data_IF_719610476563
#
_entry.id   IF_719610476563
#
_cell.length_a   1.000
_cell.length_b   1.000
_cell.length_c   1.000
_cell.angle_alpha   90.00
_cell.angle_beta   90.00
_cell.angle_gamma   90.00
#
_symmetry.space_group_name_H-M   'P 1'
#
loop_
_entity.id
_entity.type
_entity.pdbx_description
1 polymer ?
#
# COMPACT_ATOMS: atom_id res chain seq x y z
N UNK A 1 -6.18 -38.66 -7.60
CA UNK A 1 -6.30 -39.78 -6.85
C UNK A 1 -6.73 -39.36 -5.39
N UNK A 2 -7.72 -39.77 -4.22
CA UNK A 2 -7.69 -39.31 -2.93
C UNK A 2 -8.55 -38.36 -2.99
N UNK A 3 -8.96 -37.44 -3.99
CA UNK A 3 -10.35 -37.05 -3.92
C UNK A 3 -11.77 -37.70 -3.60
N UNK A 4 -12.36 -37.40 -2.22
CA UNK A 4 -13.35 -38.38 -2.04
C UNK A 4 -14.79 -37.29 -2.32
N UNK A 5 -14.54 -35.87 -2.70
CA UNK A 5 -15.76 -35.11 -3.02
C UNK A 5 -15.56 -33.92 -3.85
N UNK A 6 -16.01 -33.69 -4.79
CA UNK A 6 -15.63 -32.43 -5.87
C UNK A 6 -17.22 -31.72 -6.10
N UNK A 7 -17.47 -30.80 -6.27
CA UNK A 7 -18.37 -29.74 -6.49
C UNK A 7 -17.81 -28.61 -7.32
N UNK A 8 -18.93 -28.49 -7.93
CA UNK A 8 -18.93 -26.80 -8.63
C UNK A 8 -19.69 -25.64 -8.38
N UNK A 9 -19.53 -24.34 -7.60
CA UNK A 9 -20.46 -23.66 -7.31
C UNK A 9 -20.00 -21.94 -8.44
N UNK A 10 -20.77 -21.38 -8.06
CA UNK A 10 -20.68 -20.29 -9.27
C UNK A 10 -19.78 -19.12 -8.33
N UNK A 11 -19.89 -18.84 -6.79
CA UNK A 11 -19.19 -18.56 -6.13
C UNK A 11 -18.60 -18.58 -5.12
N UNK A 12 -17.28 -19.51 -5.05
CA UNK A 12 -16.64 -20.34 -4.25
C UNK A 12 -16.35 -19.37 -2.47
N UNK A 13 -16.12 -18.04 -2.53
CA UNK A 13 -16.11 -17.26 -1.80
C UNK A 13 -17.62 -16.91 -1.04
N UNK A 14 -18.37 -17.25 -1.27
CA UNK A 14 -19.80 -16.53 -0.99
C UNK A 14 -19.43 -17.65 0.71
N UNK A 15 -20.85 -16.54 1.30
CA UNK A 15 -20.62 -17.48 3.13
C UNK A 15 -21.68 -18.57 2.80
N UNK A 16 -22.75 -19.10 1.67
CA UNK A 16 -23.12 -20.54 2.17
C UNK A 16 -22.02 -21.23 1.58
N UNK A 17 -21.18 -21.08 0.62
CA UNK A 17 -19.99 -21.78 -0.12
C UNK A 17 -19.20 -22.49 0.94
N UNK A 18 -18.76 -21.08 1.61
CA UNK A 18 -17.80 -21.75 3.22
C UNK A 18 -18.63 -22.76 4.03
N UNK A 19 -19.97 -22.43 4.27
CA UNK A 19 -20.92 -23.30 5.29
C UNK A 19 -20.84 -24.76 4.75
N UNK A 20 -21.10 -24.67 3.59
CA UNK A 20 -20.92 -26.06 2.74
C UNK A 20 -19.97 -26.96 2.89
N UNK A 21 -18.56 -25.82 2.92
CA UNK A 21 -17.24 -26.51 2.94
C UNK A 21 -16.96 -27.45 3.99
N UNK A 22 -17.24 -26.15 5.04
CA UNK A 22 -17.37 -26.95 6.70
C UNK A 22 -18.19 -28.23 6.64
N UNK A 23 -18.81 -28.01 6.48
CA UNK A 23 -20.27 -29.39 6.71
C UNK A 23 -19.67 -30.69 5.75
N UNK A 24 -19.33 -30.54 4.90
CA UNK A 24 -18.37 -31.35 3.68
C UNK A 24 -17.49 -32.12 4.81
N UNK A 25 -16.84 -31.18 4.92
CA UNK A 25 -15.50 -31.41 6.18
C UNK A 25 -15.78 -32.38 7.26
N UNK A 26 -16.91 -32.73 7.48
CA UNK A 26 -17.32 -33.28 9.20
C UNK A 26 -18.14 -33.83 8.45
N UNK A 27 -18.85 -33.92 7.53
CA UNK A 27 -19.59 -35.37 6.99
C UNK A 27 -18.96 -36.47 6.48
N UNK A 28 -17.82 -36.04 5.50
CA UNK A 28 -17.03 -36.95 4.61
C UNK A 28 -15.95 -37.02 5.95
N UNK A 29 -15.91 -36.37 6.62
CA UNK A 29 -14.34 -36.75 7.06
C UNK A 29 -12.92 -36.19 6.68
N UNK A 30 -13.27 -35.28 5.63
CA UNK A 30 -12.27 -34.33 4.78
C UNK A 30 -11.02 -34.35 5.50
N UNK A 31 -9.89 -34.16 5.51
CA UNK A 31 -8.68 -33.80 5.69
C UNK A 31 -7.56 -33.15 4.97
N UNK A 32 -8.26 -32.83 3.95
CA UNK A 32 -7.45 -31.99 2.95
C UNK A 32 -8.83 -31.04 2.39
N UNK A 33 -8.53 -29.98 1.70
CA UNK A 33 -9.16 -29.35 0.54
C UNK A 33 -8.48 -28.37 -0.30
N UNK A 34 -9.04 -28.27 -1.28
CA UNK A 34 -7.92 -27.77 -2.65
C UNK A 34 -9.37 -26.88 -3.36
N UNK A 35 -9.20 -25.47 -3.44
CA UNK A 35 -9.93 -24.51 -4.01
C UNK A 35 -9.76 -24.48 -5.43
N UNK A 36 -10.55 -24.38 -6.50
CA UNK A 36 -9.69 -24.18 -7.43
C UNK A 36 -10.58 -22.77 -8.34
N UNK A 37 -9.81 -21.43 -7.98
CA UNK A 37 -10.48 -20.54 -8.24
C UNK A 37 -10.06 -19.26 -8.67
N UNK A 38 -9.93 -18.13 -7.64
CA UNK A 38 -8.84 -16.98 -7.98
C UNK A 38 -7.43 -17.07 -7.71
N UNK A 39 -6.71 -15.93 -7.14
CA UNK A 39 -5.07 -16.35 -6.74
C UNK A 39 -5.15 -16.04 -5.40
N UNK A 40 -4.12 -17.23 -4.46
CA UNK A 40 -4.18 -17.22 -3.45
C UNK A 40 -3.80 -15.57 -2.72
N UNK A 41 -2.94 -14.87 -3.29
CA UNK A 41 -2.72 -13.69 -2.55
C UNK A 41 -4.39 -12.98 -2.46
N UNK A 42 -5.04 -13.31 -2.38
CA UNK A 42 -6.66 -12.73 -2.35
C UNK A 42 -7.38 -13.42 -1.31
N UNK A 43 -7.94 -14.37 -1.60
CA UNK A 43 -8.59 -15.89 -0.80
C UNK A 43 -8.24 -16.79 0.20
N UNK A 44 -6.86 -16.81 -0.13
CA UNK A 44 -6.18 -17.80 0.67
C UNK A 44 -6.25 -17.94 2.22
N UNK A 45 -6.25 -16.24 2.87
CA UNK A 45 -6.31 -16.61 4.04
C UNK A 45 -8.35 -16.91 4.51
N UNK A 46 -9.14 -16.08 3.62
CA UNK A 46 -10.26 -16.58 3.71
C UNK A 46 -10.89 -18.06 3.73
N UNK A 47 -10.27 -18.87 3.09
CA UNK A 47 -10.32 -20.36 2.86
C UNK A 47 -9.72 -20.96 4.05
N UNK A 48 -8.25 -20.46 4.52
CA UNK A 48 -8.03 -21.06 5.48
C UNK A 48 -8.83 -20.98 7.00
N UNK A 49 -9.17 -19.75 7.15
CA UNK A 49 -9.97 -19.59 8.23
C UNK A 49 -11.02 -20.23 8.02
N UNK A 50 -11.86 -20.43 7.25
CA UNK A 50 -13.19 -21.82 6.59
C UNK A 50 -12.95 -23.06 7.10
N UNK A 51 -11.75 -23.87 6.59
CA UNK A 51 -11.22 -24.79 7.13
C UNK A 51 -11.05 -25.04 8.40
N UNK A 52 -10.62 -23.84 9.20
CA UNK A 52 -10.52 -24.11 10.52
C UNK A 52 -11.20 -23.86 11.58
N UNK A 53 -11.92 -23.36 11.22
CA UNK A 53 -13.73 -23.44 11.95
C UNK A 53 -13.89 -24.99 11.55
N UNK A 54 -13.57 -25.79 10.70
CA UNK A 54 -14.12 -27.04 10.49
C UNK A 54 -13.23 -28.15 11.41
N UNK A 55 -12.28 -27.26 11.99
CA UNK A 55 -11.58 -27.97 13.18
C UNK A 55 -10.05 -28.73 12.23
N UNK A 56 -9.84 -28.31 11.00
CA UNK A 56 -8.61 -28.40 9.63
C UNK A 56 -8.01 -27.26 9.78
N UNK A 57 -6.39 -28.25 9.70
CA UNK A 57 -5.49 -26.90 10.30
C UNK A 57 -5.34 -26.63 8.65
N UNK A 58 -5.27 -25.28 8.81
CA UNK A 58 -5.22 -24.30 7.82
C UNK A 58 -4.28 -24.38 6.71
N UNK A 59 -2.95 -25.17 7.12
CA UNK A 59 -2.29 -25.61 5.90
C UNK A 59 -2.73 -27.07 5.41
N UNK A 60 -3.65 -27.27 5.63
CA UNK A 60 -4.26 -28.69 5.31
C UNK A 60 -4.71 -28.42 3.72
N UNK A 61 -4.66 -27.15 3.04
CA UNK A 61 -5.28 -26.34 1.98
C UNK A 61 -4.28 -26.20 0.64
N UNK A 62 -4.77 -26.13 -0.63
CA UNK A 62 -3.99 -25.25 -1.33
C UNK A 62 -5.06 -24.76 -2.38
N UNK A 63 -4.85 -23.67 -2.22
CA UNK A 63 -5.62 -22.57 -3.83
C UNK A 63 -5.34 -23.00 -4.93
N UNK A 64 -5.71 -23.22 -6.08
CA UNK A 64 -5.42 -23.26 -7.63
C UNK A 64 -5.90 -22.28 -8.29
N UNK A 65 -5.17 -21.44 -9.02
CA UNK A 65 -5.86 -20.11 -9.69
C UNK A 65 -5.87 -20.27 -10.89
N UNK A 66 -7.33 -20.78 -11.42
CA UNK A 66 -7.66 -20.64 -12.38
C UNK A 66 -8.66 -19.21 -13.03
N UNK A 67 -8.50 -18.68 -12.47
CA UNK A 67 -8.91 -17.30 -13.15
C UNK A 67 -8.11 -16.47 -13.61
N UNK A 68 -7.09 -15.74 -12.77
CA UNK A 68 -6.13 -15.04 -13.65
C UNK A 68 -4.66 -15.51 -14.31
N UNK A 69 -4.66 -16.80 -14.01
CA UNK A 69 -3.59 -17.45 -14.58
C UNK A 69 -4.01 -18.12 -15.62
N UNK A 70 -5.53 -18.40 -15.58
CA UNK A 70 -6.11 -19.62 -16.90
C UNK A 70 -7.28 -18.45 -17.53
N UNK A 71 -8.74 -18.66 -16.41
CA UNK A 71 -9.74 -17.92 -17.74
C UNK A 71 -9.60 -16.60 -18.19
N UNK A 72 -8.40 -15.96 -18.00
CA UNK A 72 -8.72 -14.31 -17.93
C UNK A 72 -7.62 -14.22 -18.86
N UNK A 73 -6.23 -14.89 -19.27
CA UNK A 73 -5.37 -15.11 -20.14
C UNK A 73 -5.57 -15.71 -21.29
N UNK A 74 -6.32 -16.79 -21.00
CA UNK A 74 -6.63 -17.54 -22.26
C UNK A 74 -7.89 -17.69 -22.91
N UNK A 75 -8.62 -16.31 -22.65
CA UNK A 75 -10.04 -16.01 -23.16
C UNK A 75 -10.60 -16.63 -24.76
N UNK A 76 -9.02 -16.43 -25.62
CA UNK A 76 -9.77 -17.34 -27.04
C UNK A 76 -9.42 -18.49 -27.38
N UNK A 77 -9.00 -19.13 -26.25
CA UNK A 77 -8.63 -20.51 -26.36
C UNK A 77 -9.48 -21.77 -25.22
N UNK A 78 -10.79 -21.41 -25.03
CA UNK A 78 -11.39 -22.44 -24.03
C UNK A 78 -10.63 -24.09 -23.30
N UNK A 79 -10.40 -24.83 -24.88
CA UNK A 79 -10.46 -25.97 -24.91
C UNK A 79 -9.09 -26.09 -24.15
N UNK A 80 -7.81 -25.65 -24.28
CA UNK A 80 -6.52 -25.34 -23.39
C UNK A 80 -6.74 -24.61 -22.48
N UNK A 81 -7.59 -23.73 -22.20
CA UNK A 81 -7.62 -23.31 -20.99
C UNK A 81 -8.36 -24.16 -20.41
N UNK A 82 -9.28 -25.18 -20.66
CA UNK A 82 -9.80 -26.18 -19.60
C UNK A 82 -8.78 -27.58 -19.71
N UNK A 83 -7.73 -27.70 -20.45
CA UNK A 83 -6.61 -28.55 -20.10
C UNK A 83 -5.81 -28.10 -19.04
N UNK A 84 -5.31 -27.12 -19.39
CA UNK A 84 -4.59 -26.13 -18.54
C UNK A 84 -4.82 -26.58 -16.66
N UNK A 85 -6.32 -26.00 -17.11
CA UNK A 85 -6.87 -25.82 -14.96
C UNK A 85 -7.33 -26.98 -15.17
N UNK A 86 -7.04 -28.42 -15.29
CA UNK A 86 -7.53 -29.40 -15.02
C UNK A 86 -5.93 -29.67 -14.24
N UNK A 87 -4.74 -29.79 -15.28
CA UNK A 87 -3.61 -30.27 -14.67
C UNK A 87 -3.23 -29.34 -13.47
N UNK A 88 -3.30 -27.82 -13.74
CA UNK A 88 -3.18 -27.54 -12.18
C UNK A 88 -4.32 -27.75 -10.96
N UNK A 89 -5.37 -28.10 -10.83
CA UNK A 89 -5.67 -28.90 -10.08
C UNK A 89 -5.77 -30.31 -9.68
N UNK A 90 -4.97 -30.84 -10.92
CA UNK A 90 -4.23 -32.12 -10.14
C UNK A 90 -3.15 -31.90 -9.94
N UNK A 91 -2.26 -30.64 -10.07
CA UNK A 91 -1.10 -30.23 -9.06
C UNK A 91 -1.45 -29.89 -7.92
N UNK A 92 -2.32 -29.14 -7.81
CA UNK A 92 -2.81 -28.77 -6.26
C UNK A 92 -3.20 -29.81 -5.29
N UNK A 93 -3.99 -30.81 -5.94
CA UNK A 93 -4.11 -31.98 -5.41
C UNK A 93 -3.00 -32.79 -4.93
N UNK A 94 -2.11 -32.98 -5.84
CA UNK A 94 -1.03 -33.75 -5.51
C UNK A 94 0.00 -33.00 -4.68
N UNK A 95 -0.08 -31.49 -4.46
CA UNK A 95 0.63 -31.20 -3.29
C UNK A 95 0.05 -31.25 -2.03
N UNK A 96 -1.28 -31.16 -2.04
CA UNK A 96 -1.89 -30.84 -0.81
C UNK A 96 -2.24 -32.16 -0.30
N UNK A 97 -1.58 -33.40 -0.91
CA UNK A 97 -1.40 -34.67 -0.54
C UNK A 97 -0.21 -34.72 0.15
N UNK A 98 0.73 -33.92 0.49
CA UNK A 98 1.90 -34.22 0.81
C UNK A 98 2.30 -33.10 1.83
N UNK A 99 0.85 -32.25 1.76
CA UNK A 99 0.53 -31.58 3.12
C UNK A 99 0.73 -31.88 4.45
N UNK A 100 1.70 -31.22 5.38
CA UNK A 100 1.71 -31.36 7.23
C UNK A 100 0.81 -30.36 7.73
N UNK A 101 0.62 -30.29 9.05
CA UNK A 101 -0.41 -29.67 9.56
C UNK A 101 0.79 -28.79 10.38
N UNK A 102 0.59 -27.58 10.06
CA UNK A 102 1.94 -26.22 10.68
C UNK A 102 1.02 -25.79 11.07
N UNK A 103 1.66 -25.74 12.62
CA UNK A 103 0.75 -24.69 13.50
C UNK A 103 1.89 -23.22 13.83
N UNK A 104 1.42 -22.11 14.12
CA UNK A 104 2.12 -20.46 14.27
C UNK A 104 1.99 -20.89 15.79
N UNK A 105 3.60 -19.79 15.86
CA UNK A 105 3.79 -20.09 17.07
C UNK A 105 3.55 -18.48 17.33
N UNK A 106 2.99 -17.87 18.67
CA UNK A 106 2.84 -16.38 19.15
C UNK A 106 4.20 -15.95 19.20
N UNK A 107 3.99 -14.46 18.86
CA UNK A 107 5.77 -13.88 18.20
C UNK A 107 5.11 -12.59 19.61
N UNK A 108 5.96 -12.26 20.37
CA UNK A 108 6.03 -10.73 20.83
C UNK A 108 5.95 -9.87 19.83
N UNK A 109 5.28 -8.88 20.06
CA UNK A 109 5.38 -7.74 18.84
C UNK A 109 6.14 -6.62 19.85
N UNK A 110 6.91 -5.83 18.83
CA UNK A 110 7.18 -4.01 19.77
C UNK A 110 5.90 -3.13 19.68
N UNK A 111 5.72 -2.95 20.25
CA UNK A 111 4.89 -1.84 20.40
C UNK A 111 4.80 -0.33 20.38
N UNK A 112 6.13 -0.54 19.33
CA UNK A 112 6.15 1.13 18.56
C UNK A 112 6.30 1.27 17.01
N UNK A 113 5.91 1.84 16.47
CA UNK A 113 6.04 2.59 14.91
C UNK A 113 6.86 3.59 14.51
N UNK A 114 7.33 3.16 13.63
CA UNK A 114 8.19 3.92 12.29
C UNK A 114 7.77 4.80 11.60
N UNK A 115 7.77 5.56 11.49
CA UNK A 115 6.65 6.58 9.79
C UNK A 115 8.00 7.27 9.74
N UNK A 116 7.83 6.65 7.92
CA UNK A 116 8.95 7.47 7.14
C UNK A 116 8.52 8.65 6.05
N UNK A 117 8.74 10.13 6.74
CA UNK A 117 8.62 11.04 5.96
C UNK A 117 7.55 12.16 6.94
N UNK A 118 7.96 13.32 7.29
CA UNK A 118 7.27 14.24 8.12
C UNK A 118 6.58 15.07 7.43
N UNK A 119 6.05 14.69 5.84
CA UNK A 119 4.60 15.71 5.69
C UNK A 119 3.45 14.71 6.33
N UNK A 120 2.31 15.60 5.74
CA UNK A 120 1.18 15.60 6.37
C UNK A 120 0.28 13.99 6.70
N UNK A 121 0.62 13.05 5.62
CA UNK A 121 0.46 12.14 5.94
C UNK A 121 1.24 11.26 7.00
N UNK A 122 2.61 11.44 6.88
CA UNK A 122 3.05 10.92 8.20
C UNK A 122 3.19 11.15 9.47
N UNK A 123 3.25 12.81 9.47
CA UNK A 123 2.54 13.41 10.86
C UNK A 123 0.87 12.71 11.29
N UNK A 124 0.12 12.76 10.18
CA UNK A 124 -1.02 12.32 10.54
C UNK A 124 -1.04 10.37 11.08
N UNK A 125 -0.07 9.70 10.30
CA UNK A 125 0.07 8.54 10.84
C UNK A 125 0.94 8.30 12.12
N UNK A 126 1.90 8.89 12.72
CA UNK A 126 3.07 9.39 13.64
C UNK A 126 1.85 9.63 14.90
N UNK A 127 0.79 10.59 14.60
CA UNK A 127 -0.39 10.99 16.23
C UNK A 127 -1.03 10.39 15.71
N UNK A 128 -1.93 9.08 15.21
CA UNK A 128 -2.59 8.30 15.14
C UNK A 128 -2.08 7.13 15.75
N UNK A 129 -0.67 6.68 15.79
CA UNK A 129 0.00 5.95 16.34
C UNK A 129 -0.06 6.09 18.24
N UNK A 130 0.49 7.36 18.81
CA UNK A 130 0.47 8.00 19.78
C UNK A 130 -1.15 8.43 20.50
N UNK A 131 -1.76 8.71 19.89
CA UNK A 131 -3.05 8.35 20.04
C UNK A 131 -3.61 7.14 20.63
N UNK A 132 -3.09 6.34 20.04
CA UNK A 132 -3.59 4.78 20.68
C UNK A 132 -2.66 3.87 21.94
N UNK A 133 -1.90 5.53 22.16
CA UNK A 133 -1.05 4.74 23.49
C UNK A 133 0.42 4.02 22.49
N UNK A 134 0.66 4.16 21.36
CA UNK A 134 1.74 3.65 20.91
C UNK A 134 2.82 4.66 20.70
N UNK A 135 4.11 4.36 21.24
CA UNK A 135 5.68 5.04 20.96
C UNK A 135 5.82 5.53 19.40
N UNK A 136 6.25 6.72 18.83
CA UNK A 136 6.16 6.50 17.23
C UNK A 136 7.95 7.60 17.33
N UNK A 137 8.28 7.11 16.15
CA UNK A 137 9.79 7.42 15.70
C UNK A 137 9.20 8.09 14.16
N UNK A 138 8.80 9.61 14.24
CA UNK A 138 8.96 9.94 12.83
C UNK A 138 10.27 10.44 12.33
N UNK A 139 10.65 9.74 11.30
CA UNK A 139 11.92 10.25 10.35
C UNK A 139 11.91 11.37 9.43
N UNK A 140 12.26 11.98 9.11
CA UNK A 140 12.15 13.13 8.30
C UNK A 140 13.71 13.56 7.43
N UNK A 141 13.60 13.18 6.30
CA UNK A 141 15.19 13.65 5.66
C UNK A 141 15.86 14.92 5.50
N UNK A 142 14.80 15.77 5.40
CA UNK A 142 14.98 17.33 5.59
C UNK A 142 14.99 18.11 7.13
N UNK A 143 15.51 19.18 7.00
CA UNK A 143 15.71 19.96 8.35
C UNK A 143 14.36 20.21 8.90
N UNK A 144 13.39 20.42 8.00
CA UNK A 144 12.03 20.62 8.35
C UNK A 144 10.69 19.71 8.17
N UNK A 145 9.42 19.81 8.91
CA UNK A 145 8.52 19.07 8.53
C UNK A 145 7.64 19.72 7.66
N UNK A 146 6.74 19.08 7.30
CA UNK A 146 5.16 19.76 6.14
C UNK A 146 5.45 19.11 5.02
N UNK A 147 6.49 19.13 4.13
CA UNK A 147 6.53 18.20 3.14
C UNK A 147 5.45 18.93 1.88
N UNK A 148 5.61 18.73 0.93
CA UNK A 148 4.93 19.56 -0.08
C UNK A 148 3.58 20.44 0.01
N UNK A 149 2.80 20.12 1.10
CA UNK A 149 1.97 21.18 1.49
C UNK A 149 2.04 22.43 2.03
N UNK A 150 3.06 22.19 2.05
CA UNK A 150 4.21 24.10 2.59
C UNK A 150 4.01 24.85 0.98
N UNK A 151 4.06 24.33 -0.23
CA UNK A 151 4.43 25.21 -1.01
C UNK A 151 3.23 25.20 -1.71
N UNK A 152 1.92 24.75 -1.48
CA UNK A 152 0.78 25.10 -1.54
C UNK A 152 0.26 26.27 -1.67
N UNK A 153 -0.16 27.31 -2.10
CA UNK A 153 -0.62 28.47 -1.74
C UNK A 153 -2.04 28.48 -1.31
N UNK A 154 -2.74 27.69 -1.87
CA UNK A 154 -4.32 27.59 -1.45
C UNK A 154 -4.72 26.06 -1.81
N UNK A 155 -5.78 24.88 -0.79
CA UNK A 155 -6.51 23.91 -0.86
C UNK A 155 -7.49 24.17 -1.67
N UNK A 156 -8.22 23.06 -2.05
CA UNK A 156 -9.11 23.20 -2.99
C UNK A 156 -10.94 23.41 -2.07
N UNK A 157 -10.78 23.16 -0.84
CA UNK A 157 -11.35 24.13 0.52
C UNK A 157 -10.84 25.38 0.48
N UNK A 158 -11.89 26.06 0.95
CA UNK A 158 -11.32 27.21 1.82
C UNK A 158 -10.43 27.30 2.96
N UNK A 159 -9.99 27.14 3.77
CA UNK A 159 -8.23 25.96 4.46
C UNK A 159 -7.26 26.44 3.65
N UNK A 160 -6.82 27.32 5.37
CA UNK A 160 -5.17 28.23 4.12
C UNK A 160 -4.53 27.12 4.63
N UNK A 161 -3.09 26.52 3.46
CA UNK A 161 -2.67 25.08 3.49
C UNK A 161 -1.33 24.93 4.76
N UNK A 162 -0.91 26.89 4.52
CA UNK A 162 0.10 26.59 5.81
C UNK A 162 -0.50 26.53 7.45
N UNK A 163 -1.65 27.32 7.44
CA UNK A 163 -2.40 27.24 9.30
C UNK A 163 -2.44 26.19 9.00
N UNK A 164 -2.89 25.46 8.46
CA UNK A 164 -3.40 23.59 8.34
C UNK A 164 -2.14 22.62 8.93
N UNK A 165 -1.18 23.12 7.79
CA UNK A 165 0.30 22.09 8.03
C UNK A 165 1.00 23.14 9.73
N UNK A 166 0.80 24.28 10.05
CA UNK A 166 1.42 24.64 11.48
C UNK A 166 0.60 23.97 12.41
N UNK A 167 -0.93 24.24 12.48
CA UNK A 167 -1.50 23.28 12.93
C UNK A 167 -1.11 21.66 13.42
N UNK A 168 -0.61 20.92 12.62
CA UNK A 168 -0.71 19.78 12.40
C UNK A 168 0.80 19.55 13.34
N UNK A 169 1.92 20.52 12.83
CA UNK A 169 3.48 20.63 13.69
C UNK A 169 3.33 20.67 14.70
N UNK A 170 2.57 21.76 15.07
CA UNK A 170 2.29 22.39 16.36
C UNK A 170 1.69 21.40 17.41
N UNK A 171 1.05 20.32 16.76
CA UNK A 171 0.69 19.12 17.71
C UNK A 171 1.33 18.16 17.85
N UNK A 172 2.44 17.58 17.03
CA UNK A 172 3.17 16.59 16.85
C UNK A 172 4.49 17.06 17.88
N UNK A 173 4.48 18.08 17.42
CA UNK A 173 6.06 18.74 18.27
C UNK A 173 5.63 18.84 20.33
N UNK A 174 4.19 18.78 20.16
CA UNK A 174 3.81 18.94 21.48
C UNK A 174 3.62 17.30 22.23
N UNK A 175 3.62 16.54 21.37
CA UNK A 175 3.70 15.08 21.52
C UNK A 175 4.56 14.57 22.26
N UNK A 176 4.69 13.86 23.73
CA UNK A 176 6.09 13.17 23.97
C UNK A 176 5.80 12.10 23.79
N UNK A 177 4.71 11.30 23.21
CA UNK A 177 5.24 9.51 22.50
C UNK A 177 5.93 9.82 21.26
N UNK A 178 5.35 10.83 20.48
CA UNK A 178 6.67 11.30 19.03
C UNK A 178 7.84 11.35 19.27
N UNK A 179 8.58 10.69 19.02
CA UNK A 179 10.27 11.25 18.32
C UNK A 179 10.68 11.31 17.28
N UNK A 180 10.96 13.11 16.78
CA UNK A 180 10.91 13.26 15.75
C UNK A 180 12.77 13.31 15.33
N UNK A 181 12.76 12.83 14.59
CA UNK A 181 14.36 12.51 13.67
C UNK A 181 14.26 13.21 12.40
N UNK A 182 14.56 14.70 12.78
CA UNK A 182 14.64 15.47 11.46
C UNK A 182 16.55 15.01 10.40
N UNK A 183 16.50 15.43 9.56
CA UNK A 183 17.95 15.37 8.70
C UNK A 183 18.22 13.90 8.99
N UNK A 184 17.47 13.29 8.77
CA UNK A 184 17.21 11.50 9.24
C UNK A 184 16.79 10.62 8.26
N UNK A 185 17.93 9.20 7.94
CA UNK A 185 17.16 8.81 6.98
C UNK A 185 17.48 7.27 7.38
N UNK A 186 16.01 6.08 6.83
CA UNK A 186 16.36 5.03 7.08
C UNK A 186 17.10 4.72 6.18
N UNK A 187 18.50 3.77 6.57
CA UNK A 187 19.42 3.64 5.61
C UNK A 187 19.92 1.55 5.45
N UNK A 188 19.37 1.11 7.09
CA UNK A 188 19.29 -0.78 6.81
C UNK A 188 17.89 -1.07 7.21
N UNK A 189 18.05 -1.82 6.83
CA UNK A 189 16.45 -2.74 7.89
C UNK A 189 16.39 -4.35 7.79
N UNK A 190 16.06 -4.89 9.15
CA UNK A 190 15.84 -6.38 9.50
C UNK A 190 14.94 -6.89 9.97
N UNK A 191 15.02 -7.99 10.20
CA UNK A 191 13.87 -8.65 10.97
C UNK A 191 12.54 -8.93 10.46
N UNK A 192 11.22 -9.37 11.16
CA UNK A 192 10.03 -9.49 10.70
C UNK A 192 8.86 -8.40 11.12
N UNK A 193 7.95 -9.47 10.63
CA UNK A 193 7.06 -8.01 11.37
C UNK A 193 6.51 -8.40 12.90
N UNK A 194 6.52 -7.17 13.29
CA UNK A 194 6.44 -7.06 14.91
C UNK A 194 7.44 -7.67 15.60
N UNK A 195 8.85 -7.28 15.18
CA UNK A 195 9.85 -7.41 15.15
C UNK A 195 10.95 -6.57 14.19
N UNK A 196 11.51 -5.39 13.81
CA UNK A 196 11.93 -4.80 13.05
C UNK A 196 13.24 -4.24 13.91
N UNK A 197 14.38 -4.59 13.38
CA UNK A 197 15.76 -3.39 13.58
C UNK A 197 15.95 -2.72 12.68
N UNK A 198 15.33 -1.30 12.63
CA UNK A 198 15.74 0.25 11.49
C UNK A 198 16.82 1.01 12.12
N UNK A 199 17.98 1.28 11.31
CA UNK A 199 19.23 1.51 10.98
C UNK A 199 18.45 2.92 10.59
N UNK A 200 18.62 4.13 11.38
CA UNK A 200 18.75 5.49 10.63
C UNK A 200 20.18 6.06 11.03
N UNK A 201 20.35 6.90 9.76
CA UNK A 201 20.72 7.69 9.49
C UNK A 201 20.63 9.52 10.35
N UNK A 202 21.62 9.70 11.38
CA UNK A 202 20.83 10.88 11.57
C UNK A 202 22.37 12.07 11.94
N UNK A 203 21.99 13.31 11.78
CA UNK A 203 23.31 13.89 11.81
C UNK A 203 24.36 14.12 13.13
N UNK A 204 24.25 13.27 13.91
CA UNK A 204 24.79 12.84 15.28
C UNK A 204 25.46 11.65 14.97
N UNK A 205 25.21 10.25 13.83
CA UNK A 205 25.51 9.27 13.14
C UNK A 205 24.57 8.48 12.97
N UNK A 206 24.63 7.03 12.69
CA UNK A 206 23.98 5.90 12.74
C UNK A 206 23.10 5.52 14.14
N UNK A 207 21.79 5.43 14.29
CA UNK A 207 21.17 4.71 15.39
C UNK A 207 20.13 3.58 15.19
N UNK A 208 20.30 2.59 15.62
CA UNK A 208 19.27 1.76 15.77
C UNK A 208 18.45 2.02 16.51
N UNK A 209 17.10 1.43 15.62
CA UNK A 209 15.45 1.96 16.77
C UNK A 209 14.86 0.39 16.62
N UNK A 210 14.44 -0.42 17.71
CA UNK A 210 13.35 -1.36 17.64
C UNK A 210 11.98 -0.85 17.32
N UNK A 211 11.03 -1.56 16.45
CA UNK A 211 9.99 -1.12 15.98
C UNK A 211 9.07 -2.17 15.71
N UNK A 212 8.19 -1.82 16.02
CA UNK A 212 6.76 -3.42 15.55
C UNK A 212 6.23 -3.19 14.37
N UNK A 213 6.27 -1.88 13.99
CA UNK A 213 5.46 -1.68 12.30
C UNK A 213 6.05 -0.53 12.00
N UNK A 214 6.27 -0.18 10.37
CA UNK A 214 6.51 0.53 9.58
C UNK A 214 5.56 1.43 8.70
N UNK A 215 5.57 2.88 8.19
CA UNK A 215 4.79 3.55 7.96
C UNK A 215 6.03 4.50 6.89
N UNK A 216 5.26 4.17 5.50
CA UNK A 216 5.83 4.67 4.40
C UNK A 216 4.99 5.56 3.73
N UNK A 217 5.52 7.08 3.91
CA UNK A 217 4.60 8.08 4.14
C UNK A 217 5.67 9.45 3.72
N UNK A 218 6.47 8.95 2.48
CA UNK A 218 8.01 9.66 1.61
C UNK A 218 7.30 10.83 0.96
N UNK A 219 5.83 10.49 0.41
CA UNK A 219 5.27 12.03 -0.07
C UNK A 219 5.46 11.25 -1.79
N UNK A 220 5.48 12.50 -2.75
CA UNK A 220 5.65 12.53 -4.44
C UNK A 220 6.90 13.59 -4.69
N UNK A 221 7.08 13.72 -5.90
CA UNK A 221 7.37 14.67 -6.19
C UNK A 221 6.88 15.44 -7.65
N UNK A 222 7.10 16.79 -7.71
CA UNK A 222 6.88 17.39 -8.95
C UNK A 222 7.25 17.32 -10.11
N UNK A 223 6.70 16.86 -11.39
CA UNK A 223 7.20 16.58 -12.39
C UNK A 223 7.63 17.53 -12.98
N UNK A 224 8.95 17.70 -13.52
CA UNK A 224 9.40 19.29 -13.98
C UNK A 224 9.31 18.19 -15.60
N UNK A 225 8.68 18.93 -17.00
CA UNK A 225 8.78 18.56 -17.52
C UNK A 225 10.13 18.70 -18.75
N UNK A 226 11.21 18.58 -18.48
CA UNK A 226 12.50 19.17 -18.72
C UNK A 226 12.63 18.66 -20.37
N UNK A 227 13.01 19.81 -21.31
CA UNK A 227 13.10 19.47 -22.76
C UNK A 227 11.57 19.51 -23.24
N UNK A 228 10.50 19.94 -22.86
CA UNK A 228 9.05 19.93 -23.05
C UNK A 228 8.58 21.42 -22.88
N UNK A 229 8.12 21.74 -23.89
CA UNK A 229 7.22 23.23 -23.97
C UNK A 229 8.10 24.30 -23.24
N UNK A 230 9.42 24.05 -24.24
CA UNK A 230 10.09 25.04 -23.64
C UNK A 230 10.23 25.44 -22.21
N UNK A 231 9.98 24.56 -21.22
CA UNK A 231 10.28 24.56 -19.92
C UNK A 231 12.32 24.73 -19.73
N UNK A 232 12.12 25.83 -18.36
CA UNK A 232 13.89 26.10 -18.06
C UNK A 232 13.97 26.87 -19.26
N UNK A 233 13.90 27.10 -20.53
CA UNK A 233 14.21 27.85 -21.51
C UNK A 233 13.67 29.62 -21.83
N UNK A 234 12.34 29.44 -21.54
CA UNK A 234 11.47 30.56 -21.85
C UNK A 234 11.12 30.71 -19.79
N UNK A 235 11.19 31.85 -19.41
CA UNK A 235 11.06 32.11 -17.90
C UNK A 235 9.27 32.04 -17.84
N UNK A 236 8.90 32.49 -18.94
CA UNK A 236 7.16 32.74 -18.74
C UNK A 236 6.50 31.06 -18.52
N UNK A 237 7.22 29.94 -18.77
CA UNK A 237 6.67 28.48 -18.88
C UNK A 237 7.01 27.77 -17.58
N UNK A 238 6.21 27.80 -16.29
CA UNK A 238 6.61 27.54 -15.17
C UNK A 238 5.50 25.87 -15.21
N UNK A 239 6.01 25.24 -14.06
CA UNK A 239 4.90 24.48 -12.72
C UNK A 239 3.68 24.88 -12.26
N UNK A 240 2.97 24.06 -12.35
CA UNK A 240 1.98 24.49 -11.43
C UNK A 240 2.24 25.56 -10.02
N UNK A 241 3.15 24.43 -9.16
CA UNK A 241 3.34 25.04 -7.92
C UNK A 241 4.41 25.58 -7.99
N UNK A 242 5.06 26.01 -8.96
CA UNK A 242 6.19 27.47 -9.48
C UNK A 242 5.06 28.12 -9.98
N UNK A 243 4.19 28.37 -10.45
CA UNK A 243 2.97 29.37 -10.92
C UNK A 243 2.66 29.64 -9.33
N UNK A 244 2.32 29.26 -8.81
CA UNK A 244 1.60 29.12 -7.18
C UNK A 244 2.48 30.15 -5.96
N UNK A 245 3.59 29.69 -6.25
CA UNK A 245 5.10 30.03 -5.61
C UNK A 245 5.29 31.72 -6.03
N UNK A 246 5.33 31.78 -7.29
CA UNK A 246 5.13 33.19 -7.99
C UNK A 246 3.98 33.67 -7.48
N UNK A 247 3.10 33.62 -7.45
CA UNK A 247 1.55 34.50 -7.29
C UNK A 247 1.91 34.88 -5.69
N UNK A 248 2.45 33.96 -5.37
CA UNK A 248 2.08 34.20 -3.40
C UNK A 248 3.73 35.22 -3.19
N UNK A 249 4.52 35.17 -3.79
CA UNK A 249 5.82 36.32 -4.05
C UNK A 249 5.37 37.73 -5.18
N UNK A 250 3.92 37.49 -5.70
CA UNK A 250 3.75 38.79 -6.21
C UNK A 250 4.72 39.05 -7.74
N UNK A 251 5.28 37.71 -7.98
CA UNK A 251 6.30 37.88 -8.88
C UNK A 251 5.89 37.63 -10.60
N UNK A 252 3.95 36.97 -10.16
CA UNK A 252 3.53 36.28 -11.02
C UNK A 252 2.77 37.55 -12.00
N UNK A 253 3.21 37.28 -13.40
CA UNK A 253 2.54 38.39 -13.93
C UNK A 253 1.12 38.83 -14.34
N UNK A 254 0.62 39.55 -13.78
CA UNK A 254 -0.94 39.56 -13.77
C UNK A 254 -1.49 39.99 -14.42
N UNK A 255 -0.72 40.80 -15.61
CA UNK A 255 -1.15 41.13 -17.26
C UNK A 255 -0.86 40.09 -18.14
N UNK A 256 -2.16 40.26 -18.98
CA UNK A 256 -1.92 39.25 -20.09
C UNK A 256 -2.72 38.04 -20.03
N UNK A 257 -2.99 37.05 -21.16
CA UNK A 257 -3.40 35.85 -21.16
C UNK A 257 -2.97 34.48 -20.59
N UNK A 258 -3.07 33.96 -19.82
CA UNK A 258 -2.63 32.87 -18.97
C UNK A 258 -2.96 31.32 -19.68
N UNK A 259 -2.51 30.35 -19.68
CA UNK A 259 -2.52 29.10 -20.69
C UNK A 259 -2.05 28.31 -19.25
N UNK A 260 -3.19 27.37 -19.09
CA UNK A 260 -2.69 25.93 -18.43
C UNK A 260 -2.57 24.53 -19.37
N UNK A 261 -2.00 23.87 -19.46
CA UNK A 261 -1.76 22.69 -19.95
C UNK A 261 -1.81 21.86 -18.69
N UNK A 262 -2.60 20.96 -19.15
CA UNK A 262 -3.10 19.79 -18.17
C UNK A 262 -2.52 18.38 -18.63
N UNK A 263 -2.32 17.38 -17.80
CA UNK A 263 -1.76 15.76 -17.71
C UNK A 263 -0.35 16.18 -18.73
N UNK A 264 0.21 17.30 -18.16
CA UNK A 264 1.90 17.08 -18.52
C UNK A 264 2.45 15.84 -17.68
N UNK A 265 3.04 14.74 -18.58
CA UNK A 265 3.57 13.84 -17.95
C UNK A 265 2.77 12.79 -17.40
N UNK A 266 1.16 12.87 -17.90
CA UNK A 266 0.54 12.05 -16.67
C UNK A 266 -0.39 11.52 -18.36
N UNK A 267 -0.73 9.82 -18.18
CA UNK A 267 -1.95 9.75 -19.36
C UNK A 267 -0.71 9.64 -20.39
N UNK A 268 0.28 9.16 -20.16
CA UNK A 268 1.71 9.11 -21.80
C UNK A 268 1.75 7.60 -21.41
N UNK A 269 2.20 7.40 -22.99
CA UNK A 269 2.50 5.84 -22.60
C UNK A 269 3.38 5.39 -21.99
N UNK A 270 4.49 6.18 -21.45
CA UNK A 270 5.39 5.70 -20.29
C UNK A 270 4.44 6.23 -19.02
N UNK A 271 3.59 6.78 -18.97
CA UNK A 271 2.95 6.61 -17.42
C UNK A 271 1.28 7.28 -17.72
N UNK A 272 1.05 6.06 -17.50
CA UNK A 272 -0.98 5.92 -18.16
C UNK A 272 -1.67 6.13 -16.99
N UNK A 273 -1.32 6.42 -15.95
CA UNK A 273 -2.14 6.38 -14.88
C UNK A 273 -2.69 8.55 -15.09
N UNK A 274 -3.47 8.83 -14.31
CA UNK A 274 -3.93 10.26 -14.07
C UNK A 274 -3.16 10.54 -12.59
N UNK A 275 -2.74 12.01 -12.68
CA UNK A 275 -2.19 12.24 -11.57
C UNK A 275 -2.82 12.69 -10.63
N UNK A 276 -4.41 12.92 -10.78
CA UNK A 276 -5.12 13.02 -9.75
C UNK A 276 -5.73 14.18 -9.21
N UNK A 277 -4.59 15.13 -8.67
CA UNK A 277 -4.49 16.78 -8.45
C UNK A 277 -4.34 17.81 -9.70
N UNK A 278 -3.81 17.22 -10.62
CA UNK A 278 -3.29 18.55 -11.47
C UNK A 278 -4.73 19.44 -12.23
N UNK A 279 -5.64 18.93 -12.24
CA UNK A 279 -7.04 19.44 -12.90
C UNK A 279 -7.32 19.93 -11.43
N UNK A 280 -8.12 19.84 -10.70
CA UNK A 280 -7.94 20.64 -9.40
C UNK A 280 -7.08 22.31 -8.72
N UNK A 281 -5.81 21.34 -9.04
CA UNK A 281 -4.49 22.54 -8.66
C UNK A 281 -4.66 23.27 -9.51
N UNK A 282 -5.28 23.49 -10.92
CA UNK A 282 -5.24 24.62 -11.85
C UNK A 282 -6.63 25.66 -11.99
N UNK A 283 -7.88 25.01 -11.04
CA UNK A 283 -9.17 25.33 -10.85
C UNK A 283 -8.78 26.67 -10.19
#
# INVERSE_FOLDING_TARGET
>A
PGVVYAEHNLYTCSQDTQDNIKEKIAELGLNRVVVASCTPRTHEPLFQNTISEAALNPHLFDLASLREHVSWVHQADHDAATRKAKRMVAMSVDKVRHSVPVHKEPSQVEPTGLVIGGGPAGIAAALALSDQGLRAYLVERQDVLGGNLRRLPHLLEDEDPKEAMEAMISRIEADEDVEILMGSELVDLSGVIGNFDATLRTPDGDRTVHVGAIIVATGAYELEPEGEYDFGKDDRVMTAIQAGEAIERGDFPLEGPVAFVHCVGSRIPEREYCSRVCCSTAL
#
